data_IF_482144991817
#
_entry.id   IF_482144991817
#
_cell.length_a   1.000
_cell.length_b   1.000
_cell.length_c   1.000
_cell.angle_alpha   90.00
_cell.angle_beta   90.00
_cell.angle_gamma   90.00
#
_symmetry.space_group_name_H-M   'P 1'
#
loop_
_entity.id
_entity.type
_entity.pdbx_description
1 polymer ?
#
# COMPACT_ATOMS: atom_id res chain seq x y z
N UNK A 1 8.93 -18.66 -2.02
CA UNK A 1 9.93 -18.85 -3.48
C UNK A 1 10.68 -17.82 -3.62
N UNK A 2 12.40 -18.03 -4.11
CA UNK A 2 13.46 -16.49 -4.08
C UNK A 2 12.87 -16.45 -5.15
N UNK A 3 13.55 -14.89 -5.50
CA UNK A 3 13.43 -14.27 -7.34
C UNK A 3 14.05 -14.81 -8.01
N UNK A 4 15.04 -15.55 -8.18
CA UNK A 4 15.65 -16.57 -8.81
C UNK A 4 15.08 -17.69 -9.11
N UNK A 5 14.75 -18.14 -8.29
CA UNK A 5 13.85 -19.42 -8.00
C UNK A 5 12.22 -19.34 -9.28
N UNK A 6 11.73 -17.96 -8.79
CA UNK A 6 10.52 -17.50 -9.73
C UNK A 6 11.27 -17.32 -11.18
N UNK A 7 12.15 -16.51 -11.24
CA UNK A 7 12.30 -16.54 -12.57
C UNK A 7 12.62 -17.59 -13.10
N UNK A 8 13.21 -18.82 -13.20
CA UNK A 8 13.62 -20.28 -13.37
C UNK A 8 12.50 -20.95 -13.85
N UNK A 9 11.62 -21.33 -13.15
CA UNK A 9 9.88 -21.58 -12.50
C UNK A 9 9.43 -21.11 -14.03
N UNK A 10 9.20 -19.66 -14.20
CA UNK A 10 8.54 -19.38 -15.54
C UNK A 10 9.04 -19.83 -16.66
N UNK A 11 10.75 -20.01 -16.91
CA UNK A 11 11.65 -20.65 -17.96
C UNK A 11 10.97 -21.79 -18.33
N UNK A 12 11.35 -22.67 -17.18
CA UNK A 12 10.75 -23.52 -17.58
C UNK A 12 8.99 -24.25 -17.92
N UNK A 13 8.34 -23.70 -17.55
CA UNK A 13 7.08 -23.87 -17.57
C UNK A 13 6.63 -23.15 -19.45
N UNK A 14 7.64 -22.48 -19.61
CA UNK A 14 7.68 -21.73 -21.09
C UNK A 14 8.45 -22.96 -22.19
N UNK A 15 9.71 -23.71 -21.69
CA UNK A 15 10.34 -24.66 -22.15
C UNK A 15 9.61 -25.69 -22.69
N UNK A 16 8.34 -26.25 -21.32
CA UNK A 16 7.58 -27.39 -21.61
C UNK A 16 6.51 -27.02 -22.43
N UNK A 17 6.30 -25.67 -22.84
CA UNK A 17 4.98 -25.70 -23.23
C UNK A 17 3.80 -25.29 -22.44
N UNK A 18 3.47 -25.28 -21.24
CA UNK A 18 3.07 -24.96 -20.92
C UNK A 18 2.58 -23.51 -20.33
N UNK A 19 2.22 -22.37 -21.55
CA UNK A 19 2.05 -21.93 -21.34
C UNK A 19 1.55 -21.04 -20.69
N UNK A 20 -0.20 -21.25 -20.07
CA UNK A 20 -0.85 -20.68 -19.63
C UNK A 20 -0.34 -20.97 -17.94
N UNK A 21 0.57 -21.60 -17.52
CA UNK A 21 0.66 -22.07 -16.39
C UNK A 21 1.96 -20.94 -15.81
N UNK A 22 2.87 -21.29 -16.96
CA UNK A 22 4.15 -19.69 -17.70
C UNK A 22 3.43 -18.32 -17.63
N UNK A 23 2.33 -18.11 -17.56
CA UNK A 23 1.49 -17.15 -17.62
C UNK A 23 1.45 -16.77 -15.84
N UNK A 24 0.67 -17.64 -15.02
CA UNK A 24 -0.06 -17.56 -14.17
C UNK A 24 1.15 -17.17 -12.82
N UNK A 25 2.79 -18.22 -13.48
CA UNK A 25 3.47 -18.01 -12.12
C UNK A 25 4.09 -16.80 -12.76
N UNK A 26 4.38 -16.07 -13.53
CA UNK A 26 4.92 -14.98 -14.31
C UNK A 26 4.07 -13.96 -13.56
N UNK A 27 3.03 -13.65 -13.85
CA UNK A 27 1.84 -12.18 -13.08
C UNK A 27 2.17 -12.68 -11.33
N UNK A 28 1.93 -13.89 -10.36
CA UNK A 28 2.80 -14.23 -9.25
C UNK A 28 3.65 -14.00 -8.60
N UNK A 29 4.60 -14.11 -9.40
CA UNK A 29 6.02 -13.89 -9.31
C UNK A 29 6.21 -11.93 -9.23
N UNK A 30 5.66 -11.41 -10.70
CA UNK A 30 5.89 -9.96 -10.51
C UNK A 30 4.96 -9.37 -9.51
N UNK A 31 3.84 -9.55 -8.96
CA UNK A 31 3.25 -8.92 -8.45
C UNK A 31 3.71 -9.25 -6.57
N UNK A 32 4.13 -10.76 -6.02
CA UNK A 32 4.36 -10.72 -4.81
C UNK A 32 5.78 -11.22 -4.38
N UNK A 33 6.57 -11.47 -5.26
CA UNK A 33 7.99 -11.39 -5.03
C UNK A 33 8.95 -10.44 -5.20
N UNK A 34 9.61 -10.00 -3.74
CA UNK A 34 10.67 -9.04 -3.78
C UNK A 34 11.39 -9.15 -4.93
N UNK A 35 12.22 -8.54 -5.75
CA UNK A 35 12.72 -9.04 -6.50
C UNK A 35 13.87 -7.92 -6.81
N UNK A 36 15.40 -8.15 -6.36
CA UNK A 36 16.18 -7.60 -6.26
C UNK A 36 16.55 -7.05 -8.18
N UNK A 37 16.85 -5.87 -8.42
CA UNK A 37 17.20 -5.21 -8.80
C UNK A 37 17.60 -5.81 -10.45
N UNK A 38 18.84 -6.64 -10.17
CA UNK A 38 19.11 -7.70 -12.03
C UNK A 38 18.34 -8.83 -11.89
N UNK A 39 17.38 -8.94 -11.17
CA UNK A 39 15.98 -10.12 -11.75
C UNK A 39 15.27 -9.03 -11.73
N UNK A 40 14.41 -8.23 -11.45
CA UNK A 40 13.85 -7.28 -11.97
C UNK A 40 13.85 -7.33 -13.31
N UNK A 41 15.03 -6.64 -13.64
CA UNK A 41 15.90 -6.05 -14.89
C UNK A 41 15.69 -7.52 -16.02
N UNK A 42 16.13 -8.46 -16.04
CA UNK A 42 16.11 -10.02 -16.43
C UNK A 42 15.01 -10.37 -16.64
N UNK A 43 13.86 -10.21 -15.17
CA UNK A 43 12.42 -10.69 -15.47
C UNK A 43 11.47 -9.88 -16.67
N UNK A 44 11.97 -9.06 -16.54
CA UNK A 44 10.84 -7.52 -17.80
C UNK A 44 11.47 -7.72 -18.56
N UNK A 45 12.87 -8.05 -19.16
CA UNK A 45 13.22 -8.31 -20.17
C UNK A 45 12.61 -9.17 -21.14
N UNK A 46 12.48 -10.56 -20.53
CA UNK A 46 12.41 -12.18 -20.81
C UNK A 46 10.80 -12.03 -20.72
N UNK A 47 9.95 -11.37 -20.09
CA UNK A 47 8.65 -12.12 -19.78
C UNK A 47 7.51 -11.15 -19.95
N UNK A 48 7.97 -9.63 -20.13
CA UNK A 48 6.95 -8.50 -20.30
C UNK A 48 5.80 -9.24 -20.74
N UNK A 49 5.68 -9.58 -21.99
CA UNK A 49 4.48 -9.99 -23.13
C UNK A 49 3.81 -10.54 -21.78
N UNK A 50 3.96 -11.38 -20.63
CA UNK A 50 3.21 -12.32 -20.00
C UNK A 50 2.59 -11.72 -19.16
N UNK A 51 2.92 -10.12 -18.60
CA UNK A 51 2.27 -9.22 -17.62
C UNK A 51 1.34 -8.47 -18.27
N UNK A 52 0.47 -7.84 -17.56
CA UNK A 52 -0.77 -7.20 -17.69
C UNK A 52 -0.82 -5.89 -16.89
N UNK A 53 -1.50 -4.88 -18.01
CA UNK A 53 -1.48 -3.55 -16.94
C UNK A 53 -1.99 -3.39 -15.46
N UNK A 54 -2.82 -4.24 -15.12
CA UNK A 54 -3.19 -4.41 -13.95
C UNK A 54 -2.21 -5.12 -12.58
N UNK A 55 -1.12 -6.35 -13.49
CA UNK A 55 -0.39 -6.86 -12.61
C UNK A 55 0.98 -6.00 -12.13
N UNK A 56 1.11 -5.23 -12.70
CA UNK A 56 1.96 -3.72 -12.81
C UNK A 56 1.48 -2.78 -11.78
N UNK A 57 -0.01 -2.82 -11.75
CA UNK A 57 -0.82 -1.62 -10.69
C UNK A 57 -0.65 -2.35 -9.68
N UNK A 58 -1.05 -3.33 -8.98
CA UNK A 58 -0.50 -4.49 -7.62
C UNK A 58 0.85 -4.61 -7.65
N UNK A 59 1.47 -4.73 -7.96
CA UNK A 59 3.05 -4.23 -7.80
C UNK A 59 3.21 -3.04 -7.21
N UNK A 60 2.93 -1.92 -8.04
CA UNK A 60 3.23 -0.75 -7.21
C UNK A 60 2.83 -0.60 -6.23
N UNK A 61 1.63 -0.84 -5.78
CA UNK A 61 0.81 -0.80 -4.84
C UNK A 61 1.25 -1.16 -3.64
N UNK A 62 1.67 -2.96 -3.90
CA UNK A 62 2.28 -3.79 -2.52
C UNK A 62 3.94 -2.78 -2.15
N UNK A 63 5.06 -2.64 -3.14
CA UNK A 63 6.11 -1.91 -2.93
C UNK A 63 6.15 -0.77 -2.08
N UNK A 64 4.47 0.20 -2.53
CA UNK A 64 4.51 1.11 -1.83
C UNK A 64 4.04 0.55 -0.32
N UNK A 65 3.38 0.07 -0.15
CA UNK A 65 2.59 -0.57 1.32
C UNK A 65 3.98 -0.98 1.43
N UNK A 66 4.69 -1.69 1.30
CA UNK A 66 6.12 -2.07 2.05
C UNK A 66 7.15 -1.13 2.19
N UNK A 67 6.63 -0.27 1.91
CA UNK A 67 8.27 1.03 1.92
C UNK A 67 8.79 1.40 0.92
N UNK A 68 9.02 -0.17 -0.24
CA UNK A 68 9.78 0.02 -1.17
C UNK A 68 10.20 0.87 -2.23
N UNK A 69 10.75 2.43 -1.95
CA UNK A 69 10.91 4.03 -2.55
C UNK A 69 11.36 3.23 -3.65
N UNK A 70 12.59 2.73 -3.84
CA UNK A 70 13.27 3.00 -5.22
C UNK A 70 12.98 1.76 -6.09
N UNK A 71 12.16 0.64 -5.76
CA UNK A 71 11.77 -0.70 -6.47
C UNK A 71 10.09 0.30 -7.16
N UNK A 72 9.65 1.19 -5.99
CA UNK A 72 8.49 1.88 -6.39
C UNK A 72 8.58 2.72 -7.52
N UNK A 73 9.56 3.90 -7.16
CA UNK A 73 9.80 4.66 -8.58
C UNK A 73 10.90 4.09 -9.74
N UNK A 74 11.45 2.86 -10.00
CA UNK A 74 11.41 1.91 -10.94
C UNK A 74 10.42 1.53 -11.94
N UNK A 75 9.62 1.22 -10.56
CA UNK A 75 8.22 1.08 -11.69
C UNK A 75 7.15 1.94 -12.14
N UNK A 76 7.25 3.36 -11.58
CA UNK A 76 6.32 4.30 -12.15
C UNK A 76 6.63 4.46 -13.98
N UNK A 77 7.68 4.02 -14.63
CA UNK A 77 8.13 3.70 -15.98
C UNK A 77 7.12 3.24 -16.51
N UNK A 78 6.57 2.07 -15.94
CA UNK A 78 5.09 1.23 -16.67
C UNK A 78 3.52 1.61 -15.96
N UNK A 79 3.82 2.85 -15.33
CA UNK A 79 2.40 3.48 -15.16
C UNK A 79 2.02 4.46 -16.13
N UNK A 80 0.29 4.62 -15.78
CA UNK A 80 -0.07 5.57 -16.25
C UNK A 80 0.29 6.75 -15.64
N UNK A 81 0.27 8.18 -15.76
CA UNK A 81 -0.29 9.27 -15.19
C UNK A 81 -0.58 8.97 -13.90
N UNK A 82 -1.77 8.87 -14.12
CA UNK A 82 -2.33 9.03 -13.03
C UNK A 82 -1.77 8.07 -12.19
N UNK A 83 -1.88 6.70 -11.80
CA UNK A 83 -0.95 6.01 -11.31
C UNK A 83 0.41 6.45 -10.51
N UNK A 84 1.18 7.08 -12.13
CA UNK A 84 2.81 7.79 -11.61
C UNK A 84 2.36 9.43 -9.94
N UNK A 85 1.30 10.22 -10.38
CA UNK A 85 0.92 11.05 -9.35
C UNK A 85 0.87 10.36 -8.27
N UNK A 86 -0.69 9.61 -8.03
CA UNK A 86 -0.68 8.66 -6.90
C UNK A 86 0.07 7.97 -6.23
N UNK A 87 1.43 7.50 -6.95
CA UNK A 87 2.88 6.84 -6.35
C UNK A 87 3.50 7.93 -5.65
N UNK A 88 3.63 8.99 -6.40
CA UNK A 88 4.75 10.20 -6.15
C UNK A 88 4.30 10.97 -4.69
N UNK A 89 2.59 10.89 -4.95
CA UNK A 89 2.04 11.51 -3.60
C UNK A 89 2.42 10.61 -2.42
N UNK A 90 2.15 9.53 -2.43
CA UNK A 90 2.34 8.79 -1.27
C UNK A 90 3.66 8.53 -1.20
N UNK A 91 4.60 8.47 -2.07
CA UNK A 91 6.05 8.76 -1.72
C UNK A 91 6.50 10.38 -0.90
N UNK A 92 6.04 11.23 -1.22
CA UNK A 92 6.24 12.22 -0.88
C UNK A 92 5.61 12.43 0.90
N UNK A 93 4.42 12.07 0.51
CA UNK A 93 4.07 11.43 2.36
C UNK A 93 4.45 11.15 3.38
N UNK A 94 5.36 9.55 2.52
CA UNK A 94 6.24 8.72 3.60
C UNK A 94 7.42 9.27 3.93
N UNK A 95 7.94 10.43 3.00
CA UNK A 95 9.13 10.84 3.54
C UNK A 95 9.33 12.24 4.06
N UNK A 96 7.62 12.62 4.08
CA UNK A 96 7.71 13.93 4.90
C UNK A 96 8.61 15.12 4.28
N UNK A 97 8.47 15.11 2.75
CA UNK A 97 9.04 16.14 1.94
C UNK A 97 8.46 17.54 2.19
N UNK A 98 8.94 18.80 1.53
CA UNK A 98 8.39 20.03 1.35
C UNK A 98 7.21 19.67 0.15
N UNK A 99 6.40 20.44 0.24
CA UNK A 99 5.33 20.40 -1.40
C UNK A 99 4.42 19.04 -1.04
N UNK A 100 4.08 18.68 -0.17
CA UNK A 100 2.95 17.15 0.01
C UNK A 100 1.87 17.91 -0.61
N UNK A 101 1.15 18.95 -0.47
CA UNK A 101 0.08 19.41 -0.45
C UNK A 101 -0.24 19.48 -2.20
N UNK A 102 1.16 20.28 -3.39
CA UNK A 102 1.16 19.85 -4.40
C UNK A 102 1.13 18.54 -5.02
N UNK A 103 1.97 17.74 -4.20
CA UNK A 103 1.74 16.09 -4.90
C UNK A 103 0.33 15.50 -4.75
N UNK A 104 -0.28 15.80 -3.67
CA UNK A 104 -1.93 15.27 -3.34
C UNK A 104 -2.57 16.32 -4.46
N UNK A 105 -2.25 17.43 -4.76
CA UNK A 105 -3.22 17.94 -5.80
C UNK A 105 -3.10 17.91 -7.31
N UNK A 106 -2.40 16.71 -7.35
CA UNK A 106 -1.53 16.96 -8.49
C UNK A 106 -2.71 14.90 -9.06
N UNK A 107 -3.06 14.30 -7.73
CA UNK A 107 -3.57 12.96 -8.15
C UNK A 107 -5.13 13.15 -8.38
N UNK A 108 -5.78 12.28 -9.70
CA UNK A 108 -6.64 12.54 -9.95
C UNK A 108 -7.81 12.20 -9.38
N UNK A 109 -9.17 13.02 -9.09
CA UNK A 109 -10.11 12.76 -8.31
C UNK A 109 -10.66 10.99 -8.28
N UNK A 110 -10.52 10.30 -9.04
CA UNK A 110 -11.36 9.05 -9.01
C UNK A 110 -9.77 8.05 -8.04
N UNK A 111 -8.61 8.59 -8.00
CA UNK A 111 -7.69 7.93 -7.23
C UNK A 111 -7.68 8.52 -5.64
N UNK A 112 -8.29 9.61 -5.72
CA UNK A 112 -8.09 10.50 -4.21
C UNK A 112 -8.52 9.64 -3.02
N UNK A 113 -9.37 8.67 -3.08
CA UNK A 113 -10.19 7.79 -2.00
C UNK A 113 -8.73 6.80 -2.24
N UNK A 114 -8.02 6.55 -2.84
CA UNK A 114 -6.79 5.19 -2.77
C UNK A 114 -6.52 4.74 -1.21
N UNK A 115 -7.17 3.96 -0.84
CA UNK A 115 -6.48 3.22 0.70
C UNK A 115 -5.20 3.73 1.14
N UNK A 116 -4.40 3.42 0.07
CA UNK A 116 -2.85 3.71 0.63
C UNK A 116 -2.85 5.45 0.37
N UNK A 117 -2.99 5.95 -0.31
CA UNK A 117 -2.97 7.51 -0.15
C UNK A 117 -3.67 7.79 1.26
N UNK A 118 -4.63 7.29 1.84
CA UNK A 118 -5.59 8.30 2.63
C UNK A 118 -4.60 7.78 3.81
N UNK A 119 -4.28 6.56 3.79
CA UNK A 119 -3.35 6.14 4.95
C UNK A 119 -2.16 6.55 5.10
N UNK A 120 -1.53 6.91 4.18
CA UNK A 120 0.15 7.81 3.95
C UNK A 120 -0.58 9.87 4.62
N UNK A 121 -2.19 10.10 3.78
CA UNK A 121 -2.13 10.84 4.50
C UNK A 121 -2.55 11.42 5.95
N UNK A 122 -3.30 10.19 6.55
CA UNK A 122 -4.02 10.20 7.90
C UNK A 122 -2.33 10.28 8.90
N UNK A 123 -1.38 8.71 8.43
CA UNK A 123 -0.28 8.93 8.91
C UNK A 123 0.29 10.38 9.31
N UNK A 124 1.04 11.14 8.10
CA UNK A 124 1.85 12.25 8.12
C UNK A 124 0.67 13.74 9.01
N UNK A 125 0.19 13.28 9.02
CA UNK A 125 -0.96 14.58 9.50
C UNK A 125 -0.79 14.27 11.32
N UNK A 126 -0.57 12.71 11.66
CA UNK A 126 -0.69 12.74 13.03
C UNK A 126 0.97 12.86 13.18
N UNK A 127 1.63 12.50 12.28
CA UNK A 127 3.32 13.03 12.94
C UNK A 127 3.46 14.63 12.74
N UNK A 128 2.74 15.22 12.00
CA UNK A 128 2.40 16.83 11.97
C UNK A 128 1.68 17.24 13.12
N UNK A 129 1.26 16.29 14.17
CA UNK A 129 0.30 16.99 15.09
C UNK A 129 -1.15 17.12 14.77
N UNK A 130 -1.49 17.33 13.60
CA UNK A 130 -2.77 17.57 13.21
C UNK A 130 -4.00 16.78 13.18
N UNK A 131 -4.16 16.25 14.43
CA UNK A 131 -4.76 15.25 15.06
C UNK A 131 -6.25 15.33 14.61
N UNK A 132 -6.83 16.34 14.63
CA UNK A 132 -8.33 16.46 14.51
C UNK A 132 -8.74 16.12 12.78
N UNK A 133 -7.52 16.89 11.85
CA UNK A 133 -7.82 16.61 10.37
C UNK A 133 -7.11 15.23 10.13
N UNK A 134 -6.67 14.37 10.95
CA UNK A 134 -5.87 12.73 10.66
C UNK A 134 -7.38 11.90 11.20
N UNK A 135 -7.84 12.31 11.89
CA UNK A 135 -9.32 11.91 12.56
C UNK A 135 -10.23 11.40 11.89
N UNK A 136 -10.74 13.06 11.22
CA UNK A 136 -11.68 13.40 10.24
C UNK A 136 -11.54 12.00 9.15
N UNK A 137 -10.06 12.18 8.24
CA UNK A 137 -9.90 11.27 7.03
C UNK A 137 -10.02 9.66 7.50
N UNK A 138 -9.68 9.26 8.69
CA UNK A 138 -9.86 7.99 9.38
C UNK A 138 -11.46 8.01 9.39
N UNK A 139 -12.14 8.60 10.24
CA UNK A 139 -13.58 8.10 9.49
C UNK A 139 -14.27 7.92 8.32
N UNK A 140 -13.55 8.81 7.37
CA UNK A 140 -14.17 8.72 5.92
C UNK A 140 -13.23 7.44 5.10
N UNK A 141 -12.11 6.92 5.70
CA UNK A 141 -11.47 5.69 4.79
C UNK A 141 -12.10 4.42 5.07
N UNK A 142 -12.08 3.56 3.80
CA UNK A 142 -12.19 2.35 3.91
C UNK A 142 -11.37 1.68 4.63
N UNK A 143 -11.36 0.53 5.00
CA UNK A 143 -10.93 0.12 5.82
C UNK A 143 -11.00 -1.29 4.98
N UNK A 144 -9.53 -1.42 4.34
CA UNK A 144 -9.14 -2.64 3.41
C UNK A 144 -8.72 -3.94 4.12
N UNK A 145 -9.33 -5.07 4.04
CA UNK A 145 -8.96 -6.27 5.05
C UNK A 145 -7.54 -6.33 5.39
N UNK A 146 -6.78 -6.51 3.96
CA UNK A 146 -5.23 -6.73 3.83
C UNK A 146 -4.62 -6.01 4.93
N UNK A 147 -4.87 -4.95 5.17
CA UNK A 147 -3.86 -3.19 5.38
C UNK A 147 -4.29 -3.31 7.03
N UNK A 148 -5.38 -3.78 7.32
CA UNK A 148 -6.08 -3.93 8.52
C UNK A 148 -5.01 -2.94 9.82
N UNK A 149 -3.88 -4.13 10.22
CA UNK A 149 -3.03 -4.18 11.23
C UNK A 149 -2.52 -2.92 10.75
N UNK A 150 -2.05 -1.83 9.67
CA UNK A 150 -1.62 -1.07 9.76
C UNK A 150 -2.38 -0.16 10.59
N UNK A 151 -4.01 0.21 9.80
CA UNK A 151 -5.07 0.91 10.02
C UNK A 151 -5.13 0.68 11.26
N UNK A 152 -5.21 -0.04 12.05
CA UNK A 152 -5.24 -0.23 13.79
C UNK A 152 -4.57 0.59 14.49
N UNK A 153 -3.06 0.43 14.06
CA UNK A 153 -1.65 1.28 14.73
C UNK A 153 -2.49 3.17 14.89
N UNK A 154 -2.61 3.15 13.33
CA UNK A 154 -3.12 5.18 13.44
C UNK A 154 -4.30 5.16 14.38
N UNK A 155 -5.27 4.11 14.21
CA UNK A 155 -6.64 4.46 15.02
C UNK A 155 -6.08 4.25 16.47
N UNK A 156 -5.28 2.97 16.75
CA UNK A 156 -5.10 3.03 18.21
C UNK A 156 -4.25 4.28 18.57
N UNK A 157 -3.54 4.97 18.24
CA UNK A 157 -2.86 6.42 18.93
C UNK A 157 -3.97 7.26 18.83
N UNK A 158 -4.46 7.43 18.06
CA UNK A 158 -5.20 8.66 17.67
C UNK A 158 -6.50 8.44 18.83
N UNK A 159 -6.86 7.32 19.01
CA UNK A 159 -8.13 7.07 20.04
C UNK A 159 -7.75 7.43 21.58
N UNK A 160 -6.35 6.95 21.76
CA UNK A 160 -5.57 7.35 23.03
C UNK A 160 -5.22 8.45 23.00
N UNK A 161 -5.04 9.25 22.09
CA UNK A 161 -5.41 10.64 22.43
C UNK A 161 -6.25 11.70 22.58
N UNK A 162 -7.10 10.61 21.49
CA UNK A 162 -8.53 11.35 22.02
C UNK A 162 -9.05 11.09 23.92
N UNK A 163 -8.72 10.46 24.17
CA UNK A 163 -9.15 9.92 25.69
C UNK A 163 -8.32 10.72 26.60
N UNK A 164 -7.01 11.13 26.13
CA UNK A 164 -6.23 12.02 27.33
C UNK A 164 -7.02 13.47 26.90
N UNK A 165 -7.96 13.76 25.66
CA UNK A 165 -8.62 15.37 25.44
C UNK A 165 -10.00 14.61 26.12
N UNK A 166 -10.88 14.20 27.52
CA UNK A 166 -11.89 13.84 27.43
C UNK A 166 -12.56 13.50 26.20
N UNK A 167 -12.21 13.04 25.16
CA UNK A 167 -13.25 12.80 24.07
C UNK A 167 -13.57 11.59 24.17
N UNK A 168 -14.33 10.36 24.67
CA UNK A 168 -14.73 9.58 24.63
C UNK A 168 -15.16 8.89 23.63
N UNK A 169 -16.23 9.52 23.61
CA UNK A 169 -17.34 9.19 22.21
C UNK A 169 -16.55 9.22 21.03
N UNK A 170 -15.49 10.05 20.81
CA UNK A 170 -14.87 9.84 19.25
C UNK A 170 -14.13 8.70 19.50
N UNK A 171 -13.45 8.90 20.46
CA UNK A 171 -12.37 7.74 21.05
C UNK A 171 -13.15 6.32 20.62
N UNK A 172 -14.35 5.76 21.04
CA UNK A 172 -15.18 5.07 20.64
C UNK A 172 -15.41 5.27 19.71
N UNK A 173 -15.87 5.79 19.30
CA UNK A 173 -16.14 5.38 17.53
C UNK A 173 -15.26 5.50 16.22
N UNK A 174 -13.69 5.32 16.87
CA UNK A 174 -12.67 5.65 16.16
C UNK A 174 -12.38 4.35 16.52
N UNK A 175 -12.41 3.50 17.55
CA UNK A 175 -12.51 2.42 17.31
C UNK A 175 -12.60 1.14 17.78
N UNK A 176 -14.26 1.12 17.48
CA UNK A 176 -15.20 0.22 16.81
C UNK A 176 -15.16 -0.29 15.51
N UNK A 177 -14.71 0.53 14.45
CA UNK A 177 -14.20 0.39 13.59
C UNK A 177 -13.27 -0.24 13.27
N UNK A 178 -12.42 -0.86 13.93
CA UNK A 178 -11.05 -1.47 13.57
C UNK A 178 -11.23 -2.71 12.76
N UNK A 179 -12.46 -3.78 12.60
CA UNK A 179 -12.46 -4.87 11.86
C UNK A 179 -11.39 -5.64 11.71
N UNK A 180 -10.22 -5.70 12.90
CA UNK A 180 -9.19 -7.24 13.13
C UNK A 180 -10.02 -8.24 13.35
N UNK A 181 -9.71 -9.21 12.90
CA UNK A 181 -10.20 -11.08 13.68
C UNK A 181 -9.47 -11.25 13.61
N UNK A 182 -8.25 -11.07 13.60
CA UNK A 182 -6.73 -11.84 14.67
C UNK A 182 -5.87 -11.42 14.96
N UNK A 183 -4.75 -11.50 15.86
CA UNK A 183 -3.63 -11.09 15.89
C UNK A 183 -3.70 -9.96 17.14
N UNK A 184 -2.10 -9.74 17.28
CA UNK A 184 -2.29 -9.14 19.01
C UNK A 184 -2.68 -7.82 19.06
N UNK A 185 -3.18 -7.08 18.06
CA UNK A 185 -4.28 -5.91 18.08
C UNK A 185 -5.56 -5.97 18.64
N UNK A 186 -6.18 -7.45 18.36
CA UNK A 186 -7.50 -7.73 18.97
C UNK A 186 -7.72 -7.14 19.78
N UNK A 187 -7.67 -8.22 20.91
CA UNK A 187 -7.56 -7.87 22.36
C UNK A 187 -7.94 -6.11 22.63
N UNK A 188 -6.80 -5.63 22.37
CA UNK A 188 -6.92 -4.09 22.72
C UNK A 188 -7.81 -2.91 21.82
N UNK A 189 -8.21 -4.25 20.39
CA UNK A 189 -9.51 -2.95 19.73
C UNK A 189 -10.60 -3.49 20.68
N UNK A 190 -11.21 -4.56 20.69
CA UNK A 190 -11.90 -4.73 22.03
C UNK A 190 -12.14 -4.01 23.00
N UNK A 191 -11.28 -3.82 23.88
CA UNK A 191 -10.94 -3.05 25.35
C UNK A 191 -11.11 -1.41 24.64
N UNK A 192 -10.41 -1.15 23.97
CA UNK A 192 -10.86 0.38 23.05
C UNK A 192 -12.42 0.55 22.97
N UNK A 193 -13.11 -0.22 22.31
CA UNK A 193 -14.60 -0.39 21.52
C UNK A 193 -15.60 -0.59 22.96
#
# INVERSE_FOLDING_TARGET
STDVGAYHLVRILLENKRTTEAKLAARRAWVYIDMGYRIEKKFQKRYRKLLRKKDHIARLDRLLWKRRISASLRQLRRMTHDFQWLALARIALMRREPGVDYAVSKVPKHLIADPGLVYERVRWRRKKRLYDSAIKLLHQAPVPGAAAKKWWSERRILSRWLLRQDRADEAYRLSSTHRQTHGIGLAEGEWLS
#
